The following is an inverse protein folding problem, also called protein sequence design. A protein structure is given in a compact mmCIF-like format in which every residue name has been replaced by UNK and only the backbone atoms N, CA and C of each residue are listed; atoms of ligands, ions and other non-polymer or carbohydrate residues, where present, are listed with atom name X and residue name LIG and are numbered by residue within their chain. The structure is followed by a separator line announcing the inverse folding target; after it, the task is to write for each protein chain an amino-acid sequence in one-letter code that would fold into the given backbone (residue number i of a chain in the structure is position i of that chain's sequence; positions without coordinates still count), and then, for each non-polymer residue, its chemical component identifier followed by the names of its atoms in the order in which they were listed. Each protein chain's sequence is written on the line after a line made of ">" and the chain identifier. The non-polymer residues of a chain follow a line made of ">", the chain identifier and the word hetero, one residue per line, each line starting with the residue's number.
data_IF_620113142134
#
_entry.id   IF_620113142134
#
_cell.length_a   1.000
_cell.length_b   1.000
_cell.length_c   1.000
_cell.angle_alpha   90.00
_cell.angle_beta   90.00
_cell.angle_gamma   90.00
#
_symmetry.space_group_name_H-M   'P 1'
#
loop_
_entity.id
_entity.type
_entity.pdbx_description
1 polymer ?
#
# COMPACT_ATOMS: atom_id res chain seq x y z
N UNK A 1 -5.96 18.40 -33.05
CA UNK A 1 -5.64 17.14 -33.75
C UNK A 1 -4.03 16.68 -33.20
N UNK A 2 -4.00 16.01 -32.60
CA UNK A 2 -2.55 15.27 -31.47
C UNK A 2 -1.51 15.03 -32.66
N UNK A 3 -0.50 15.94 -33.83
CA UNK A 3 0.31 15.25 -34.35
C UNK A 3 1.15 14.44 -33.60
N UNK A 4 1.34 13.31 -33.56
CA UNK A 4 2.52 12.33 -33.98
C UNK A 4 3.33 12.23 -34.21
N UNK A 5 4.67 12.78 -33.81
CA UNK A 5 5.60 13.52 -34.43
C UNK A 5 6.94 12.09 -34.41
N UNK A 6 6.97 11.45 -35.64
CA UNK A 6 7.15 10.82 -35.94
C UNK A 6 8.66 10.85 -36.26
N UNK A 7 9.88 10.60 -35.29
CA UNK A 7 11.53 11.33 -35.20
C UNK A 7 11.67 10.81 -36.98
N UNK A 8 11.69 11.58 -37.81
CA UNK A 8 11.99 11.36 -39.26
C UNK A 8 13.54 12.34 -39.63
N UNK A 9 14.52 11.69 -39.65
CA UNK A 9 15.32 12.60 -40.06
C UNK A 9 15.97 12.52 -41.96
N UNK A 10 16.66 13.37 -42.11
CA UNK A 10 17.16 13.54 -43.80
C UNK A 10 18.34 14.30 -43.55
N UNK A 11 19.08 13.67 -44.38
CA UNK A 11 20.32 14.55 -44.98
C UNK A 11 20.75 14.63 -46.48
N UNK A 12 20.76 15.43 -47.24
CA UNK A 12 20.80 15.46 -48.93
C UNK A 12 22.07 14.42 -49.58
N UNK A 13 22.43 13.86 -49.64
CA UNK A 13 24.27 12.85 -50.87
C UNK A 13 24.37 14.03 -51.82
N UNK A 14 23.18 14.63 -52.00
CA UNK A 14 23.67 14.90 -53.76
C UNK A 14 23.89 16.22 -53.40
N UNK A 15 24.56 17.31 -54.76
CA UNK A 15 25.11 18.84 -54.58
C UNK A 15 23.87 19.07 -55.38
N UNK A 16 23.43 20.74 -54.94
CA UNK A 16 22.62 21.59 -55.74
C UNK A 16 21.94 21.03 -57.00
N UNK A 17 22.83 20.97 -57.78
CA UNK A 17 22.62 21.07 -59.68
C UNK A 17 22.30 19.29 -59.38
N UNK A 18 22.79 18.49 -59.53
CA UNK A 18 22.37 16.99 -58.94
C UNK A 18 20.83 17.51 -58.76
N UNK A 19 20.57 17.81 -57.63
CA UNK A 19 19.13 17.80 -57.46
C UNK A 19 18.32 18.60 -57.98
N UNK A 20 18.90 19.84 -58.64
CA UNK A 20 17.73 20.80 -59.69
C UNK A 20 17.21 19.73 -60.72
N UNK A 21 18.74 18.99 -61.23
CA UNK A 21 18.63 18.46 -62.46
C UNK A 21 17.40 17.51 -62.39
N UNK A 22 17.46 16.45 -61.10
CA UNK A 22 16.37 15.63 -60.69
C UNK A 22 15.39 15.80 -61.08
N UNK A 23 14.89 17.10 -59.87
CA UNK A 23 13.50 17.90 -60.11
C UNK A 23 13.22 18.18 -61.24
N UNK A 24 13.96 18.66 -62.41
CA UNK A 24 13.44 18.76 -63.56
C UNK A 24 12.79 17.40 -64.45
N UNK A 25 13.21 16.62 -64.13
CA UNK A 25 12.65 15.25 -64.29
C UNK A 25 11.74 14.90 -63.79
N UNK A 26 11.41 15.23 -62.40
CA UNK A 26 10.55 15.09 -61.19
C UNK A 26 9.68 15.68 -61.12
N UNK A 27 9.00 16.37 -61.37
CA UNK A 27 7.93 17.98 -61.18
C UNK A 27 7.24 17.49 -60.03
N UNK A 28 6.41 16.67 -59.63
CA UNK A 28 6.13 15.79 -58.71
C UNK A 28 6.64 16.22 -57.19
N UNK A 29 7.91 15.88 -57.42
CA UNK A 29 8.73 16.15 -56.43
C UNK A 29 9.15 17.44 -56.08
N UNK A 30 9.40 18.10 -56.44
CA UNK A 30 10.21 19.90 -56.31
C UNK A 30 9.43 20.54 -55.66
N UNK A 31 7.83 20.67 -55.40
CA UNK A 31 7.28 21.16 -54.47
C UNK A 31 8.07 20.74 -52.66
N UNK A 32 7.81 19.02 -52.68
CA UNK A 32 7.80 18.78 -51.26
C UNK A 32 9.64 18.81 -50.94
N UNK A 33 10.44 18.95 -52.43
CA UNK A 33 11.87 18.90 -51.97
C UNK A 33 12.59 20.59 -51.48
N UNK A 34 11.61 21.26 -52.33
CA UNK A 34 11.79 23.11 -52.23
C UNK A 34 11.54 23.32 -50.99
N UNK A 35 10.07 22.82 -50.59
CA UNK A 35 9.46 23.22 -49.56
C UNK A 35 10.71 22.68 -47.90
N UNK A 36 11.25 21.87 -47.83
CA UNK A 36 11.98 20.82 -47.25
C UNK A 36 13.57 22.05 -47.48
N UNK A 37 14.18 22.04 -48.40
CA UNK A 37 15.04 23.16 -48.53
C UNK A 37 15.02 24.56 -47.99
N UNK A 38 13.81 25.21 -48.16
CA UNK A 38 13.54 26.52 -47.50
C UNK A 38 13.14 26.63 -45.79
N UNK A 39 13.11 25.21 -45.25
CA UNK A 39 12.32 25.18 -43.79
C UNK A 39 13.52 24.58 -43.11
N UNK A 40 14.56 23.75 -43.41
CA UNK A 40 15.68 23.36 -42.82
C UNK A 40 16.89 23.40 -43.91
N UNK A 41 17.59 24.37 -43.02
CA UNK A 41 19.05 24.69 -43.26
C UNK A 41 19.77 23.79 -43.10
N UNK A 42 21.33 24.08 -43.43
CA UNK A 42 22.49 22.51 -42.73
C UNK A 42 21.70 21.07 -43.08
N UNK A 43 20.80 20.77 -44.25
CA UNK A 43 20.43 19.34 -44.67
C UNK A 43 21.24 18.98 -45.54
N UNK A 44 22.34 19.61 -46.04
CA UNK A 44 23.16 18.66 -46.88
C UNK A 44 24.64 18.55 -45.94
N UNK A 45 24.64 18.85 -44.66
CA UNK A 45 26.15 18.62 -43.76
C UNK A 45 25.46 17.88 -43.11
N UNK A 46 24.25 17.64 -42.59
CA UNK A 46 23.88 17.06 -40.89
C UNK A 46 22.46 16.52 -41.25
N UNK A 47 22.92 15.37 -40.73
CA UNK A 47 21.25 14.81 -40.28
C UNK A 47 20.01 15.32 -39.71
N UNK A 48 18.81 15.78 -40.28
CA UNK A 48 18.16 16.89 -40.29
C UNK A 48 16.94 16.26 -39.65
N UNK A 49 16.09 16.52 -38.63
CA UNK A 49 14.85 16.29 -38.03
C UNK A 49 14.20 17.34 -39.17
N UNK A 50 12.96 16.02 -39.73
CA UNK A 50 11.97 16.85 -40.44
C UNK A 50 10.58 16.51 -39.91
N UNK A 51 9.89 17.59 -39.88
CA UNK A 51 8.39 17.30 -39.68
C UNK A 51 8.03 17.52 -40.73
N UNK A 52 6.83 15.86 -40.72
CA UNK A 52 6.18 15.73 -42.22
C UNK A 52 4.85 16.51 -42.04
N UNK A 53 3.96 16.19 -40.95
CA UNK A 53 3.01 17.01 -40.73
C UNK A 53 3.44 18.82 -41.51
N UNK A 54 3.99 19.38 -40.99
CA UNK A 54 4.42 20.66 -41.67
C UNK A 54 5.05 21.10 -43.02
N UNK A 55 5.70 19.75 -43.60
CA UNK A 55 5.68 19.45 -45.18
C UNK A 55 4.94 19.75 -45.88
N UNK A 56 4.13 18.54 -45.34
CA UNK A 56 2.65 18.33 -46.22
C UNK A 56 2.07 19.70 -46.17
N UNK A 57 1.76 20.38 -45.06
CA UNK A 57 1.11 21.56 -44.76
C UNK A 57 1.37 23.14 -46.02
N UNK A 58 2.80 22.83 -45.77
CA UNK A 58 3.62 24.06 -46.64
C UNK A 58 3.80 23.86 -48.20
N UNK A 59 3.54 22.67 -48.42
CA UNK A 59 3.45 21.85 -49.82
C UNK A 59 2.25 22.05 -50.40
N UNK A 60 1.00 21.94 -49.57
CA UNK A 60 -0.17 21.34 -50.47
C UNK A 60 -0.74 20.50 -50.03
N UNK A 61 0.07 19.27 -49.33
CA UNK A 61 0.25 17.60 -50.25
C UNK A 61 -0.15 16.69 -48.69
N UNK A 62 -0.79 15.72 -49.19
CA UNK A 62 -0.81 15.04 -47.86
C UNK A 62 0.28 14.05 -47.26
N UNK A 63 0.40 13.99 -46.15
CA UNK A 63 1.24 13.49 -45.58
C UNK A 63 2.06 11.90 -46.21
N UNK A 64 0.78 11.53 -46.80
CA UNK A 64 1.34 9.40 -46.97
C UNK A 64 1.95 10.66 -48.56
N UNK A 65 1.69 10.91 -49.54
CA UNK A 65 2.46 11.71 -50.28
C UNK A 65 4.00 12.15 -49.92
N UNK A 66 4.15 12.86 -49.52
CA UNK A 66 5.64 13.24 -48.82
C UNK A 66 6.48 12.08 -48.23
N UNK A 67 5.90 10.95 -47.60
CA UNK A 67 6.58 9.86 -46.99
C UNK A 67 6.85 8.87 -48.34
N UNK A 68 6.06 8.73 -49.37
CA UNK A 68 6.13 8.18 -50.38
C UNK A 68 7.18 9.16 -51.17
N UNK A 69 7.50 10.30 -51.46
CA UNK A 69 8.63 11.09 -52.02
C UNK A 69 10.11 11.43 -51.56
N UNK A 70 9.91 11.17 -49.87
CA UNK A 70 11.12 11.16 -49.62
C UNK A 70 11.56 9.44 -49.77
N UNK A 71 10.98 8.39 -49.69
CA UNK A 71 11.13 7.14 -50.32
C UNK A 71 11.83 7.05 -51.48
N UNK A 72 11.28 7.44 -52.51
CA UNK A 72 11.72 7.84 -53.80
C UNK A 72 13.18 8.57 -53.39
N UNK A 73 13.15 9.27 -52.94
CA UNK A 73 14.09 10.23 -52.96
C UNK A 73 15.32 9.22 -52.52
N UNK A 74 15.13 8.82 -51.68
CA UNK A 74 16.44 7.89 -50.58
C UNK A 74 16.84 6.89 -51.87
N UNK A 75 15.40 5.68 -52.58
CA UNK A 75 15.62 5.02 -53.47
C UNK A 75 16.76 5.30 -54.79
N UNK A 76 16.83 6.46 -55.01
CA UNK A 76 17.64 7.15 -55.58
C UNK A 76 18.92 7.77 -55.57
N UNK A 77 19.12 7.11 -54.29
CA UNK A 77 20.52 7.89 -53.53
C UNK A 77 20.52 8.95 -53.57
N UNK A 78 19.73 9.64 -53.45
CA UNK A 78 19.72 11.40 -53.43
C UNK A 78 19.51 11.73 -52.22
N UNK A 79 18.73 11.32 -50.97
CA UNK A 79 18.87 11.45 -49.76
C UNK A 79 19.25 10.28 -48.94
N UNK A 80 19.82 10.49 -48.00
CA UNK A 80 19.75 9.69 -46.36
C UNK A 80 18.38 9.87 -45.30
N UNK A 81 17.76 9.18 -46.20
CA UNK A 81 16.58 8.98 -45.10
C UNK A 81 16.19 8.16 -43.94
N UNK A 82 15.55 8.14 -42.87
CA UNK A 82 15.29 7.32 -42.01
C UNK A 82 13.91 7.51 -41.01
N UNK A 83 13.57 6.76 -41.43
CA UNK A 83 11.83 6.92 -40.35
C UNK A 83 12.01 6.11 -39.31
N UNK A 84 12.09 6.55 -38.11
CA UNK A 84 11.93 5.88 -36.90
C UNK A 84 10.38 5.48 -36.82
N UNK A 85 10.03 4.06 -36.62
CA UNK A 85 8.94 3.37 -36.39
C UNK A 85 8.45 2.93 -34.98
N UNK A 86 8.85 4.39 -34.21
CA UNK A 86 8.98 4.29 -32.75
C UNK A 86 7.40 4.41 -32.53
N UNK A 87 6.50 3.56 -31.68
CA UNK A 87 5.41 3.55 -31.35
C UNK A 87 4.65 4.07 -30.54
N UNK A 88 5.65 4.40 -28.85
CA UNK A 88 5.95 5.15 -27.71
C UNK A 88 6.73 6.50 -27.67
N UNK A 89 5.87 7.48 -27.53
CA UNK A 89 6.67 8.75 -27.11
C UNK A 89 5.91 8.84 -26.11
N UNK A 90 6.30 9.50 -24.22
CA UNK A 90 5.47 9.72 -23.44
C UNK A 90 5.43 11.19 -23.38
N UNK A 91 4.72 12.05 -23.73
CA UNK A 91 4.39 13.08 -23.07
C UNK A 91 3.88 13.54 -22.02
N UNK A 92 4.32 14.31 -21.06
CA UNK A 92 4.20 15.14 -19.85
C UNK A 92 3.44 16.39 -20.23
N UNK A 93 1.94 16.74 -20.06
CA UNK A 93 0.83 17.63 -20.20
C UNK A 93 1.63 19.06 -19.48
N UNK A 94 2.19 18.36 -18.08
CA UNK A 94 2.79 19.66 -17.31
C UNK A 94 4.29 18.99 -17.34
N UNK A 95 5.22 20.16 -17.27
CA UNK A 95 6.10 20.31 -16.90
C UNK A 95 6.39 19.13 -15.53
N UNK A 96 7.10 18.34 -15.27
CA UNK A 96 8.37 17.21 -14.15
C UNK A 96 8.31 18.64 -13.06
N UNK A 97 7.53 18.99 -12.03
CA UNK A 97 8.43 19.47 -11.25
C UNK A 97 8.88 19.27 -10.16
N UNK A 98 10.18 19.32 -9.77
CA UNK A 98 10.65 18.38 -8.72
C UNK A 98 10.20 19.06 -7.45
N UNK A 99 10.09 17.99 -6.44
CA UNK A 99 9.82 17.85 -4.85
C UNK A 99 9.22 19.05 -4.13
N UNK A 100 8.54 19.77 -5.08
CA UNK A 100 7.40 21.20 -4.37
C UNK A 100 5.92 21.08 -4.71
N UNK A 101 5.83 20.24 -5.88
CA UNK A 101 4.56 19.93 -6.16
C UNK A 101 3.54 19.21 -5.31
N UNK A 102 4.36 17.79 -4.52
CA UNK A 102 3.78 17.12 -3.32
C UNK A 102 2.66 18.17 -2.71
N UNK A 103 3.11 19.68 -2.72
CA UNK A 103 2.31 20.15 -1.37
C UNK A 103 1.00 20.38 -1.31
N UNK A 104 0.11 20.61 -2.34
CA UNK A 104 -1.40 20.10 -2.61
C UNK A 104 -2.01 18.66 -1.80
N UNK A 105 -1.53 17.70 -1.99
CA UNK A 105 -1.66 16.47 -1.25
C UNK A 105 -0.69 15.89 -0.14
N UNK A 106 0.44 17.02 0.10
CA UNK A 106 1.16 16.54 0.73
C UNK A 106 0.81 16.41 2.39
N UNK A 107 -0.34 17.33 2.69
CA UNK A 107 -0.42 17.40 3.77
C UNK A 107 -1.47 16.38 3.70
N UNK A 108 -1.91 15.83 3.10
CA UNK A 108 -3.25 14.99 2.98
C UNK A 108 -2.33 13.47 3.01
N UNK A 109 -1.09 13.48 2.60
CA UNK A 109 -0.57 11.96 2.63
C UNK A 109 -0.27 12.11 4.11
N UNK A 110 0.75 13.16 4.54
CA UNK A 110 1.07 13.33 6.00
C UNK A 110 0.11 13.37 6.84
N UNK A 111 -1.47 13.68 7.06
CA UNK A 111 -2.23 13.31 7.86
C UNK A 111 -2.78 11.60 7.59
N UNK A 112 -2.77 11.43 6.25
CA UNK A 112 -3.19 9.95 6.38
C UNK A 112 -2.08 8.59 7.18
N UNK A 113 -0.63 9.36 7.04
CA UNK A 113 0.31 8.73 7.87
C UNK A 113 0.37 9.09 9.26
N UNK A 114 -0.07 9.91 9.57
CA UNK A 114 -0.75 10.32 11.12
C UNK A 114 -1.50 8.93 11.07
N UNK A 115 -2.58 9.60 11.08
CA UNK A 115 -4.05 8.47 10.99
C UNK A 115 -3.51 7.11 11.51
N UNK A 116 -2.51 6.62 10.37
CA UNK A 116 -2.13 5.34 10.11
C UNK A 116 -1.31 4.70 11.32
N UNK A 117 -0.56 5.65 11.74
CA UNK A 117 0.32 5.33 13.07
C UNK A 117 -0.63 5.52 14.19
N UNK A 118 -1.38 6.09 14.72
CA UNK A 118 -2.18 6.40 15.49
C UNK A 118 -3.22 4.71 15.78
N UNK A 119 -4.10 4.21 14.50
CA UNK A 119 -4.53 2.90 14.83
C UNK A 119 -3.81 2.05 14.69
N UNK A 120 -2.52 2.08 14.41
CA UNK A 120 -1.78 0.95 14.84
C UNK A 120 -0.85 1.13 16.39
N UNK A 121 -0.82 2.55 17.18
CA UNK A 121 -0.55 2.21 18.22
C UNK A 121 -1.98 1.60 19.03
N UNK A 122 -3.36 1.91 18.72
CA UNK A 122 -4.67 1.61 19.21
C UNK A 122 -4.45 0.05 19.24
N UNK A 123 -3.72 -0.37 18.08
CA UNK A 123 -4.11 -1.95 17.75
C UNK A 123 -2.93 -2.33 19.17
N UNK A 124 -1.67 -1.98 19.40
CA UNK A 124 -0.66 -2.33 19.74
C UNK A 124 -1.05 -2.29 21.18
N UNK A 125 -1.67 -1.37 21.87
CA UNK A 125 -2.42 -0.95 23.16
C UNK A 125 -3.75 -2.10 23.58
N UNK A 126 -4.24 -2.17 22.08
CA UNK A 126 -5.24 -3.45 22.53
C UNK A 126 -4.34 -4.96 22.71
N UNK A 127 -3.47 -5.30 22.36
CA UNK A 127 -2.48 -6.22 22.47
C UNK A 127 -1.92 -6.07 23.78
N UNK A 128 -1.36 -5.66 24.44
CA UNK A 128 -0.48 -5.25 25.44
C UNK A 128 -1.39 -4.88 27.10
N UNK A 129 -2.68 -4.18 27.04
CA UNK A 129 -2.83 -3.37 28.11
C UNK A 129 -4.22 -5.02 28.25
N UNK A 130 -4.13 -5.61 29.36
CA UNK A 130 -4.57 -6.29 30.34
C UNK A 130 -5.86 -5.94 31.22
N UNK A 131 -5.95 -4.26 31.49
CA UNK A 131 -6.23 -4.14 32.36
C UNK A 131 -7.84 -3.85 32.51
N UNK A 132 -8.46 -3.26 31.22
CA UNK A 132 -9.73 -2.87 30.92
C UNK A 132 -10.50 -4.19 29.89
N UNK A 133 -11.53 -4.48 30.03
CA UNK A 133 -12.36 -5.23 29.21
C UNK A 133 -12.13 -4.95 27.13
N UNK A 134 -11.86 -6.60 26.82
CA UNK A 134 -11.47 -6.17 25.32
C UNK A 134 -12.54 -5.74 24.31
N UNK A 135 -14.04 -5.72 24.78
CA UNK A 135 -14.93 -5.53 24.18
C UNK A 135 -15.27 -4.28 24.11
N UNK A 136 -15.06 -3.61 25.26
CA UNK A 136 -14.90 -2.05 25.30
C UNK A 136 -14.04 -1.37 24.84
N UNK A 137 -12.81 -2.12 24.75
CA UNK A 137 -11.21 -1.60 23.65
C UNK A 137 -12.01 -1.53 22.42
N UNK A 138 -12.76 -2.52 21.79
CA UNK A 138 -13.14 -2.55 20.63
C UNK A 138 -14.16 -1.43 20.07
N UNK A 139 -14.90 -1.65 21.27
CA UNK A 139 -16.09 -0.45 20.87
C UNK A 139 -15.44 0.85 20.84
N UNK A 140 -14.87 1.38 21.17
CA UNK A 140 -14.02 2.48 22.03
C UNK A 140 -13.46 2.61 20.07
N UNK A 141 -12.38 1.62 19.49
CA UNK A 141 -12.04 2.30 18.53
C UNK A 141 -12.97 2.15 17.33
N UNK A 142 -14.21 1.90 16.96
CA UNK A 142 -15.24 2.30 16.05
C UNK A 142 -15.90 3.38 16.42
N UNK A 143 -15.60 4.34 17.73
CA UNK A 143 -16.42 5.28 18.01
C UNK A 143 -17.68 5.28 19.23
N UNK A 144 -17.51 3.82 19.75
CA UNK A 144 -18.73 3.69 20.65
C UNK A 144 -18.61 3.89 21.84
N UNK A 145 -19.24 3.93 22.84
CA UNK A 145 -18.61 4.55 24.15
C UNK A 145 -20.29 3.22 24.96
N UNK A 146 -19.51 3.03 26.21
CA UNK A 146 -19.89 1.59 26.44
C UNK A 146 -19.11 1.47 28.54
N UNK A 147 -20.19 1.77 28.98
CA UNK A 147 -19.59 1.58 30.62
C UNK A 147 -19.57 0.25 31.35
N UNK A 148 -19.90 -0.35 30.39
CA UNK A 148 -20.31 -1.76 30.43
C UNK A 148 -19.46 -2.73 30.10
N UNK A 149 -18.81 -3.65 31.81
CA UNK A 149 -17.81 -4.52 30.98
C UNK A 149 -18.44 -6.30 30.57
N UNK A 150 -18.11 -7.07 29.32
CA UNK A 150 -18.56 -7.67 28.42
C UNK A 150 -19.07 -8.96 29.50
N UNK A 151 -18.17 -8.98 30.86
CA UNK A 151 -18.36 -10.28 31.18
C UNK A 151 -17.39 -11.40 30.87
N UNK A 152 -17.55 -11.83 29.64
CA UNK A 152 -16.90 -12.74 28.44
C UNK A 152 -15.72 -12.81 28.13
N UNK A 153 -14.95 -12.16 28.26
CA UNK A 153 -13.37 -11.69 27.56
C UNK A 153 -12.18 -12.16 28.73
N UNK A 154 -11.16 -12.28 28.32
CA UNK A 154 -10.45 -12.54 29.05
C UNK A 154 -9.92 -11.93 30.30
N UNK A 155 -9.88 -10.84 30.20
CA UNK A 155 -9.76 -9.48 31.41
C UNK A 155 -10.91 -9.97 32.05
N UNK A 156 -12.15 -9.85 31.45
CA UNK A 156 -13.27 -9.70 32.50
C UNK A 156 -13.38 -11.05 33.16
N UNK A 157 -13.16 -12.09 32.46
CA UNK A 157 -12.69 -13.44 33.33
C UNK A 157 -12.01 -13.25 34.54
N UNK A 158 -10.65 -12.83 34.12
CA UNK A 158 -9.47 -12.44 35.50
C UNK A 158 -9.99 -11.79 36.12
N UNK A 159 -10.64 -10.31 35.92
CA UNK A 159 -11.58 -9.51 36.82
C UNK A 159 -12.65 -10.32 37.70
N UNK A 160 -13.39 -10.96 37.28
CA UNK A 160 -14.65 -11.25 38.17
C UNK A 160 -14.41 -12.65 38.82
N UNK A 161 -13.24 -12.80 39.01
CA UNK A 161 -12.51 -14.20 40.50
C UNK A 161 -12.65 -13.07 41.52
N UNK A 162 -13.70 -12.77 42.55
CA UNK A 162 -14.08 -11.68 43.31
C UNK A 162 -12.77 -11.71 44.33
N UNK A 163 -12.16 -10.53 44.41
CA UNK A 163 -11.31 -9.47 44.94
C UNK A 163 -12.56 -9.09 45.58
N UNK A 164 -12.95 -9.96 47.61
CA UNK A 164 -13.67 -9.51 48.05
C UNK A 164 -13.95 -10.78 49.51
N UNK A 165 -13.57 -11.65 49.68
CA UNK A 165 -13.42 -12.74 50.06
C UNK A 165 -12.57 -12.88 50.90
N UNK A 166 -12.20 -12.14 52.32
CA UNK A 166 -10.78 -12.45 53.00
C UNK A 166 -10.38 -13.77 53.03
N UNK A 167 -9.39 -14.82 53.07
CA UNK A 167 -8.58 -15.81 53.63
C UNK A 167 -9.60 -16.18 54.05
N UNK A 168 -9.70 -15.90 55.40
CA UNK A 168 -10.13 -16.68 56.82
C UNK A 168 -11.34 -16.76 56.60
N UNK A 169 -12.62 -16.36 55.41
CA UNK A 169 -13.91 -16.43 55.19
C UNK A 169 -13.91 -17.57 54.25
N UNK A 170 -13.13 -17.46 53.28
CA UNK A 170 -12.94 -19.04 52.41
C UNK A 170 -12.11 -20.62 52.86
N UNK A 171 -11.21 -19.95 54.28
CA UNK A 171 -11.16 -21.02 54.93
C UNK A 171 -11.92 -21.74 55.72
N UNK A 172 -13.08 -20.90 56.07
CA UNK A 172 -13.93 -21.48 57.39
C UNK A 172 -15.25 -22.24 56.32
N UNK A 173 -15.06 -21.62 54.85
CA UNK A 173 -16.37 -22.19 53.95
C UNK A 173 -15.69 -23.65 53.33
N UNK A 174 -14.47 -24.03 53.36
CA UNK A 174 -13.83 -24.91 52.97
C UNK A 174 -13.85 -25.90 54.12
N UNK A 175 -13.74 -25.64 55.29
CA UNK A 175 -13.52 -26.37 56.43
C UNK A 175 -15.32 -26.91 56.82
N UNK A 176 -16.50 -26.06 56.54
CA UNK A 176 -17.54 -26.46 56.15
C UNK A 176 -18.06 -27.06 55.46
N UNK A 177 -17.32 -27.20 53.97
CA UNK A 177 -17.83 -28.53 52.74
C UNK A 177 -16.78 -29.87 53.22
N UNK A 178 -15.80 -29.70 54.28
CA UNK A 178 -14.94 -31.06 54.25
C UNK A 178 -15.56 -31.61 55.47
N UNK A 179 -16.51 -31.34 56.28
CA UNK A 179 -16.88 -31.86 57.40
C UNK A 179 -18.59 -32.90 56.65
N UNK A 180 -18.84 -32.13 55.53
CA UNK A 180 -19.98 -33.04 55.19
C UNK A 180 -19.17 -33.98 54.28
N UNK A 181 -18.70 -33.83 52.98
CA UNK A 181 -17.88 -34.97 52.44
C UNK A 181 -16.49 -34.86 51.91
N UNK A 182 -15.42 -35.69 52.40
CA UNK A 182 -13.81 -34.80 51.62
C UNK A 182 -13.62 -34.97 49.67
N UNK A 183 -13.43 -33.84 49.80
CA UNK A 183 -13.66 -32.84 48.22
C UNK A 183 -11.94 -33.16 48.06
N UNK A 184 -11.47 -33.57 46.65
CA UNK A 184 -9.89 -32.93 46.15
C UNK A 184 -9.90 -31.65 45.78
N UNK A 185 -9.16 -31.02 45.53
CA UNK A 185 -8.64 -29.36 44.95
C UNK A 185 -9.49 -29.08 43.87
N UNK A 186 -9.69 -30.03 42.78
CA UNK A 186 -10.65 -29.90 41.71
C UNK A 186 -11.86 -29.71 42.22
N UNK A 187 -12.42 -30.50 43.08
CA UNK A 187 -14.02 -30.58 43.43
C UNK A 187 -14.37 -29.55 44.10
N UNK A 188 -13.40 -29.15 45.04
CA UNK A 188 -13.46 -27.63 45.88
C UNK A 188 -13.77 -26.63 44.59
N UNK A 189 -12.58 -26.48 43.86
CA UNK A 189 -12.84 -25.35 43.35
C UNK A 189 -13.82 -25.23 42.09
N UNK A 190 -14.54 -26.17 41.93
CA UNK A 190 -15.88 -26.46 41.33
C UNK A 190 -17.32 -26.10 41.91
N UNK A 191 -17.19 -26.81 43.21
CA UNK A 191 -18.23 -26.22 44.19
C UNK A 191 -18.29 -24.60 44.71
N UNK A 192 -17.00 -24.33 44.83
CA UNK A 192 -16.96 -22.73 45.26
C UNK A 192 -16.88 -21.91 43.77
N UNK A 193 -17.26 -20.55 44.10
CA UNK A 193 -17.36 -19.62 43.13
C UNK A 193 -16.47 -18.73 43.54
N UNK A 194 -15.26 -19.04 43.49
CA UNK A 194 -14.27 -17.97 44.14
C UNK A 194 -13.08 -18.43 43.09
N UNK A 195 -12.26 -17.24 43.17
CA UNK A 195 -11.04 -17.54 41.99
C UNK A 195 -9.91 -19.06 42.95
N UNK A 196 -9.87 -19.88 41.82
CA UNK A 196 -8.97 -20.81 42.05
C UNK A 196 -7.28 -20.52 42.45
N UNK A 197 -6.89 -19.46 42.72
CA UNK A 197 -5.58 -19.03 43.54
C UNK A 197 -5.76 -18.42 44.81
N UNK A 198 -7.16 -18.36 45.24
CA UNK A 198 -7.42 -17.51 46.36
C UNK A 198 -7.87 -19.09 46.98
N UNK A 199 -8.66 -19.96 46.08
CA UNK A 199 -9.24 -21.35 46.86
C UNK A 199 -7.61 -22.25 47.43
N UNK A 200 -6.99 -22.54 46.67
CA UNK A 200 -5.49 -22.94 46.70
C UNK A 200 -4.58 -22.31 47.69
N UNK A 201 -4.50 -21.10 48.05
CA UNK A 201 -3.84 -20.09 49.10
C UNK A 201 -4.76 -20.64 50.40
N UNK A 202 -6.38 -20.63 50.43
CA UNK A 202 -7.01 -20.95 51.66
C UNK A 202 -6.43 -22.64 51.97
N UNK A 203 -6.36 -23.47 50.86
CA UNK A 203 -6.02 -24.65 51.13
C UNK A 203 -4.70 -24.59 51.55
N UNK A 204 -3.87 -24.09 51.11
CA UNK A 204 -2.02 -23.95 51.25
C UNK A 204 -2.01 -24.02 52.69
N UNK A 205 -2.72 -22.52 53.41
CA UNK A 205 -2.96 -22.18 54.75
C UNK A 205 -3.30 -22.58 55.62
N UNK A 206 -4.46 -24.16 55.46
CA UNK A 206 -5.15 -24.63 55.84
C UNK A 206 -4.30 -26.06 55.63
N UNK A 207 -3.26 -26.10 55.27
CA UNK A 207 -2.13 -27.32 55.57
C UNK A 207 -1.34 -26.88 56.29
N UNK A 208 -0.93 -26.44 56.16
CA UNK A 208 0.45 -24.94 56.96
C UNK A 208 -0.15 -25.30 58.57
N UNK A 209 -1.15 -24.79 59.03
CA UNK A 209 -1.99 -24.93 60.35
C UNK A 209 -2.51 -25.86 60.69
N UNK A 210 -2.01 -27.27 59.85
CA UNK A 210 -2.42 -28.34 60.24
C UNK A 210 -4.36 -28.83 60.57
N UNK A 211 -4.96 -28.04 59.63
CA UNK A 211 -6.24 -28.01 60.15
C UNK A 211 -7.00 -29.48 59.22
N UNK A 212 -6.05 -29.25 58.29
CA UNK A 212 -6.48 -30.76 57.05
C UNK A 212 -5.73 -30.95 56.59
N UNK A 213 -5.75 -32.28 56.29
CA UNK A 213 -4.71 -33.70 55.38
C UNK A 213 -5.16 -34.21 54.69
N UNK A 214 -3.97 -34.47 53.44
CA UNK A 214 -4.23 -34.85 52.65
C UNK A 214 -4.96 -36.62 52.68
N UNK A 215 -5.28 -37.27 52.03
CA UNK A 215 -5.76 -38.78 52.55
C UNK A 215 -5.08 -39.68 51.18
N UNK A 216 -5.54 -41.14 51.22
CA UNK A 216 -4.45 -42.20 50.49
C UNK A 216 -5.16 -41.92 48.79
N UNK A 217 -6.29 -40.93 48.69
CA UNK A 217 -6.86 -40.73 47.51
C UNK A 217 -7.04 -39.16 47.06
N UNK A 218 -5.88 -38.82 47.60
CA UNK A 218 -5.82 -37.36 47.19
C UNK A 218 -7.03 -36.35 47.32
N UNK A 219 -7.86 -36.62 48.80
CA UNK A 219 -8.81 -35.49 48.83
C UNK A 219 -8.56 -35.41 50.91
N UNK A 220 -8.91 -33.95 50.69
CA UNK A 220 -8.51 -33.25 51.68
C UNK A 220 -9.57 -34.03 53.09
N UNK A 221 -9.51 -33.95 54.23
CA UNK A 221 -9.86 -34.68 55.34
C UNK A 221 -9.56 -33.68 56.39
N UNK A 222 -10.39 -33.12 57.17
CA UNK A 222 -10.34 -32.83 58.66
C UNK A 222 -9.25 -33.17 59.55
N UNK A 223 -8.35 -32.97 60.14
CA UNK A 223 -7.92 -33.30 61.44
C UNK A 223 -7.91 -34.14 62.26
#
# INVERSE_FOLDING_TARGET
>A
SESFLKKTTVRFLSNKEQIFDYLRKNESSATIVQSILRTYGGIFDFETKINVPLIAKKANISESQVIKVLEQLQMNDIIEYRSQQSDLEITFLVPREDDRTIHTFANKVQERNQLKREKLEEMLQYVHENKICRSRKILAYFGEKTSQDCGICDTCLRNYRVEGITIEALSKEILQLLKDKKHSSRALILCLEYNEQSILKAISGLLEDGKIKINTKNEYEIC
#
